data_IF_497588125680
#
_entry.id   IF_497588125680
#
_cell.length_a   1.000
_cell.length_b   1.000
_cell.length_c   1.000
_cell.angle_alpha   90.00
_cell.angle_beta   90.00
_cell.angle_gamma   90.00
#
_symmetry.space_group_name_H-M   'P 1'
#
loop_
_entity.id
_entity.type
_entity.pdbx_description
1 polymer ?
#
# COMPACT_ATOMS: atom_id res chain seq x y z
N UNK A 1 11.66 -1.87 8.85
CA UNK A 1 11.40 -1.85 7.87
C UNK A 1 11.19 -0.40 7.12
N UNK A 2 11.26 -0.06 6.04
CA UNK A 2 10.59 0.77 5.77
C UNK A 2 9.56 0.45 4.35
N UNK A 3 8.13 0.82 4.47
CA UNK A 3 7.23 0.51 3.85
C UNK A 3 7.04 1.66 2.80
N UNK A 4 6.92 1.57 1.67
CA UNK A 4 6.48 2.81 0.65
C UNK A 4 7.14 2.29 -0.43
N UNK A 5 7.36 3.40 -1.29
CA UNK A 5 6.09 4.65 -1.56
C UNK A 5 4.64 4.05 -1.57
N UNK A 6 4.09 5.37 -0.70
CA UNK A 6 2.73 5.17 -0.98
C UNK A 6 1.90 6.19 -1.63
N UNK A 7 1.11 6.02 -2.36
CA UNK A 7 0.50 6.81 -2.98
C UNK A 7 -0.75 7.33 -2.10
N UNK A 8 -1.43 8.89 -2.34
CA UNK A 8 -2.27 9.64 -1.85
C UNK A 8 -2.92 10.34 -2.63
N UNK A 9 -3.99 10.93 -2.35
CA UNK A 9 -4.36 12.28 -3.23
C UNK A 9 -5.40 11.80 -3.98
N UNK A 10 -5.92 10.25 -4.43
CA UNK A 10 -6.63 9.42 -5.29
C UNK A 10 -7.98 9.63 -4.90
N UNK A 11 -8.86 9.11 -5.53
CA UNK A 11 -10.45 9.06 -4.85
C UNK A 11 -10.21 7.35 -4.28
N UNK A 12 -9.55 6.23 -5.23
CA UNK A 12 -9.49 4.83 -4.19
C UNK A 12 -8.13 4.92 -4.34
N UNK A 13 -7.66 4.16 -2.49
CA UNK A 13 -6.56 4.19 -2.04
C UNK A 13 -5.90 2.80 -3.46
N UNK A 14 -4.82 3.02 -4.22
CA UNK A 14 -3.87 2.30 -4.90
C UNK A 14 -2.68 2.13 -4.83
N UNK A 15 -1.65 1.10 -4.48
CA UNK A 15 -0.39 1.41 -4.23
C UNK A 15 0.22 0.42 -4.96
N UNK A 16 1.12 0.61 -5.14
CA UNK A 16 2.29 0.01 -6.47
C UNK A 16 3.31 -0.49 -5.45
N UNK A 17 3.59 -1.66 -5.88
CA UNK A 17 4.86 -2.57 -5.28
C UNK A 17 6.32 -2.71 -6.00
N UNK A 18 7.28 -2.11 -5.56
CA UNK A 18 8.55 -2.71 -6.23
C UNK A 18 8.34 -4.42 -7.03
N UNK A 19 9.23 -4.23 -7.94
CA UNK A 19 9.32 -5.50 -8.66
C UNK A 19 10.16 -6.53 -8.29
N UNK A 20 10.45 -6.59 -7.37
CA UNK A 20 11.60 -7.49 -6.58
C UNK A 20 10.43 -7.66 -4.91
N UNK A 21 9.44 -7.36 -4.72
CA UNK A 21 8.93 -7.43 -3.00
C UNK A 21 8.44 -8.67 -2.91
N UNK A 22 8.82 -9.06 -1.55
CA UNK A 22 8.70 -9.90 -0.97
C UNK A 22 6.73 -10.05 -0.47
N UNK A 23 6.55 -11.64 -0.26
CA UNK A 23 5.06 -11.59 0.27
C UNK A 23 4.65 -10.57 1.46
N UNK A 24 5.53 -10.70 2.62
CA UNK A 24 5.85 -10.34 3.49
C UNK A 24 5.85 -8.77 3.18
N UNK A 25 6.05 -7.97 1.88
CA UNK A 25 5.91 -6.67 1.62
C UNK A 25 4.72 -6.45 1.53
N UNK A 26 3.89 -7.85 0.31
CA UNK A 26 2.29 -7.21 -0.18
C UNK A 26 1.68 -7.47 1.25
N UNK A 27 1.80 -8.44 1.92
CA UNK A 27 0.79 -7.99 3.02
C UNK A 27 0.67 -6.98 3.83
N UNK A 28 2.04 -6.18 4.05
CA UNK A 28 1.77 -5.40 4.34
C UNK A 28 0.90 -4.09 3.76
N UNK A 29 1.37 -3.94 2.31
CA UNK A 29 1.02 -2.90 1.69
C UNK A 29 -0.79 -3.15 1.35
N UNK A 30 -1.00 -4.65 1.32
CA UNK A 30 -2.87 -4.88 1.14
C UNK A 30 -3.32 -3.91 2.92
N UNK A 31 -2.44 -4.34 4.12
CA UNK A 31 -2.98 -4.31 4.90
C UNK A 31 -3.14 -2.69 5.42
N UNK A 32 -2.22 -1.43 4.72
CA UNK A 32 -2.10 -0.73 4.53
C UNK A 32 -2.91 0.18 3.62
N UNK A 33 -3.25 -0.41 2.42
CA UNK A 33 -4.46 0.00 1.33
C UNK A 33 -5.66 -0.04 2.49
N UNK A 34 -5.89 -1.43 3.07
CA UNK A 34 -7.10 -1.36 3.79
C UNK A 34 -7.53 -0.38 4.76
N UNK A 35 -6.58 0.34 5.25
CA UNK A 35 -6.80 1.44 6.26
C UNK A 35 -6.87 2.99 5.56
N UNK A 36 -6.11 2.84 4.05
CA UNK A 36 -6.13 3.86 3.32
C UNK A 36 -7.92 3.76 3.07
N UNK A 37 -8.64 2.82 2.85
CA UNK A 37 -9.98 2.63 2.25
C UNK A 37 -10.67 3.13 3.44
N UNK A 38 -10.33 3.15 4.57
CA UNK A 38 -11.73 3.34 5.88
C UNK A 38 -11.40 4.83 5.84
N UNK A 39 -10.73 5.76 5.34
CA UNK A 39 -10.75 7.28 5.34
C UNK A 39 -11.53 8.04 3.84
N UNK A 40 -12.32 6.85 3.26
CA UNK A 40 -12.55 7.79 1.78
C UNK A 40 -14.08 8.05 1.98
#
# INVERSE_FOLDING_TARGET
EAYGPMTQGIAKPVNDLSRGCSSKDIEGVVAITAIQCQNI
#
